data_IF_717862639968
#
_entry.id   IF_717862639968
#
_cell.length_a   1.000
_cell.length_b   1.000
_cell.length_c   1.000
_cell.angle_alpha   90.00
_cell.angle_beta   90.00
_cell.angle_gamma   90.00
#
_symmetry.space_group_name_H-M   'P 1'
#
loop_
_entity.id
_entity.type
_entity.pdbx_description
1 polymer ?
#
# COMPACT_ATOMS: atom_id res chain seq x y z
N UNK A 1 -10.02 -10.75 -1.39
CA UNK A 1 -9.08 -10.03 -0.36
C UNK A 1 -9.57 -8.53 -0.41
N UNK A 2 -9.14 -8.11 -0.06
CA UNK A 2 -9.85 -6.63 -0.04
C UNK A 2 -8.99 -5.50 -1.18
N UNK A 3 -7.69 -5.54 -1.09
CA UNK A 3 -6.99 -4.70 -2.20
C UNK A 3 -6.97 -4.97 -3.29
N UNK A 4 -7.77 -6.03 -3.65
CA UNK A 4 -7.48 -6.29 -4.99
C UNK A 4 -9.24 -7.09 -5.56
N UNK A 5 -10.31 -6.32 -4.89
CA UNK A 5 -11.71 -6.59 -5.49
C UNK A 5 -11.84 -5.55 -6.06
N UNK A 6 -11.88 -5.99 -7.30
CA UNK A 6 -12.73 -5.33 -8.56
C UNK A 6 -13.43 -3.95 -8.39
N UNK A 7 -14.21 -3.71 -6.99
CA UNK A 7 -15.18 -2.64 -6.78
C UNK A 7 -13.98 -1.28 -5.72
N UNK A 8 -12.75 -1.94 -5.50
CA UNK A 8 -11.90 -1.23 -4.74
C UNK A 8 -10.56 -0.53 -5.27
N UNK A 9 -10.06 -1.79 -6.36
CA UNK A 9 -8.56 -1.55 -6.60
C UNK A 9 -8.71 -0.73 -8.64
N UNK A 10 -7.70 -0.15 -8.63
CA UNK A 10 -7.80 0.62 -10.12
C UNK A 10 -7.59 -0.44 -11.41
N UNK A 11 -6.22 -1.27 -10.87
CA UNK A 11 -6.08 -2.28 -11.71
C UNK A 11 -5.98 -3.61 -11.14
N UNK A 12 -6.82 -4.40 -10.90
CA UNK A 12 -6.90 -5.83 -10.22
C UNK A 12 -6.20 -6.87 -10.26
N UNK A 13 -6.38 -7.16 -12.14
CA UNK A 13 -5.79 -8.45 -12.96
C UNK A 13 -4.42 -7.78 -12.90
N UNK A 14 -3.79 -6.43 -12.79
CA UNK A 14 -2.41 -6.03 -12.56
C UNK A 14 -1.52 -6.13 -11.31
N UNK A 15 -2.70 -6.90 -10.19
CA UNK A 15 -2.47 -6.07 -8.53
C UNK A 15 -2.11 -5.43 -8.48
N UNK A 16 -2.29 -3.97 -9.04
CA UNK A 16 -2.43 -2.40 -8.62
C UNK A 16 -3.95 -2.36 -7.99
N UNK A 17 -3.26 -1.82 -6.86
CA UNK A 17 -4.60 -0.86 -6.25
C UNK A 17 -4.76 0.48 -6.38
N UNK A 18 -4.35 1.09 -6.07
CA UNK A 18 -4.39 2.62 -6.82
C UNK A 18 -3.19 3.68 -7.02
N UNK A 19 -3.14 4.55 -7.12
CA UNK A 19 -1.93 5.42 -7.42
C UNK A 19 -1.08 5.21 -8.65
N UNK A 20 -1.25 5.15 -10.22
CA UNK A 20 -1.09 4.42 -10.90
C UNK A 20 -0.35 3.11 -10.82
N UNK A 21 0.68 2.68 -9.95
CA UNK A 21 1.28 1.76 -9.62
C UNK A 21 1.57 0.88 -8.49
N UNK A 22 0.84 1.57 -7.86
CA UNK A 22 0.96 1.04 -6.28
C UNK A 22 0.17 -0.26 -6.18
N UNK A 23 0.77 -1.50 -5.93
CA UNK A 23 0.44 -2.81 -6.31
C UNK A 23 0.20 -3.22 -4.67
N UNK A 24 -0.47 -4.80 -4.68
CA UNK A 24 -0.27 -5.24 -3.61
C UNK A 24 0.54 -6.36 -3.35
N UNK A 25 1.21 -6.79 -4.81
CA UNK A 25 1.83 -8.05 -4.88
C UNK A 25 2.22 -7.94 -6.41
N UNK A 26 4.18 -8.09 -6.47
CA UNK A 26 4.99 -7.79 -7.76
C UNK A 26 3.94 -8.63 -9.19
N UNK A 27 4.12 -10.16 -8.56
CA UNK A 27 3.05 -11.05 -9.34
C UNK A 27 2.11 -11.85 -9.01
N UNK A 28 1.54 -12.39 -9.72
CA UNK A 28 0.32 -13.41 -9.16
C UNK A 28 1.26 -14.84 -8.29
N UNK A 29 2.31 -15.20 -8.74
CA UNK A 29 2.70 -16.37 -7.61
C UNK A 29 3.09 -15.80 -6.39
N UNK A 30 3.31 -14.90 -6.66
CA UNK A 30 3.68 -14.48 -5.13
C UNK A 30 2.59 -14.07 -3.69
N UNK A 31 1.49 -13.48 -4.81
CA UNK A 31 -0.24 -13.80 -4.20
C UNK A 31 -0.48 -15.21 -3.96
N UNK A 32 -0.25 -15.86 -4.57
CA UNK A 32 -0.55 -17.50 -4.56
C UNK A 32 0.63 -17.83 -2.92
N UNK A 33 1.49 -17.96 -3.19
CA UNK A 33 2.20 -18.40 -2.00
C UNK A 33 2.33 -17.79 -0.55
N UNK A 34 1.51 -16.30 -1.09
CA UNK A 34 1.39 -15.49 0.48
C UNK A 34 0.11 -16.42 0.87
N UNK A 35 -0.86 -16.45 0.20
CA UNK A 35 -2.40 -16.74 0.87
C UNK A 35 -1.97 -18.33 1.19
N UNK A 36 -1.09 -18.90 0.53
CA UNK A 36 -0.22 -20.56 1.34
C UNK A 36 0.20 -20.31 2.75
N UNK A 37 1.08 -19.64 2.55
CA UNK A 37 1.83 -19.56 3.99
C UNK A 37 0.94 -18.75 5.10
N UNK A 38 0.07 -17.83 4.76
CA UNK A 38 -0.72 -17.54 5.81
C UNK A 38 -1.89 -18.36 6.22
N UNK A 39 -2.34 -19.26 5.16
CA UNK A 39 -3.13 -20.56 5.64
C UNK A 39 -2.46 -21.28 6.51
N UNK A 40 -1.23 -21.64 6.40
CA UNK A 40 -0.34 -23.21 7.37
C UNK A 40 0.57 -22.25 8.65
N UNK A 41 0.46 -21.00 8.49
CA UNK A 41 1.14 -20.40 9.57
C UNK A 41 0.43 -20.53 10.80
N UNK A 42 1.58 -20.65 11.72
CA UNK A 42 1.46 -20.54 13.24
C UNK A 42 1.09 -19.10 14.04
N UNK A 43 0.84 -19.48 14.94
CA UNK A 43 0.68 -18.11 16.16
C UNK A 43 2.50 -18.10 16.58
N UNK A 44 3.13 -18.78 16.49
CA UNK A 44 4.92 -18.64 16.61
C UNK A 44 5.52 -18.68 15.63
N UNK A 45 5.00 -18.31 14.41
CA UNK A 45 5.67 -17.91 12.84
C UNK A 45 5.41 -16.54 12.56
N UNK A 46 6.34 -15.64 11.49
CA UNK A 46 6.23 -14.67 11.29
C UNK A 46 6.38 -14.81 9.63
N UNK A 47 5.64 -13.91 8.68
CA UNK A 47 5.61 -14.33 7.83
C UNK A 47 6.80 -12.96 7.27
N UNK A 48 7.56 -13.40 6.29
CA UNK A 48 8.40 -12.00 6.33
C UNK A 48 8.31 -11.89 4.35
N UNK A 49 8.02 -10.13 4.27
CA UNK A 49 7.50 -10.19 3.07
C UNK A 49 8.61 -9.43 2.40
N UNK A 50 9.24 -9.32 1.43
CA UNK A 50 10.31 -8.39 0.49
C UNK A 50 9.99 -8.23 -0.81
N UNK A 51 9.36 -6.90 -0.50
CA UNK A 51 8.39 -6.31 -1.70
C UNK A 51 7.76 -6.67 -2.75
N UNK A 52 6.94 -7.55 -1.84
CA UNK A 52 5.48 -8.84 -2.28
C UNK A 52 5.93 -10.13 -2.43
N UNK A 53 7.36 -10.21 -2.03
CA UNK A 53 8.16 -11.62 -2.81
C UNK A 53 7.88 -12.36 -0.74
N UNK A 54 7.48 -13.24 -0.41
CA UNK A 54 7.29 -13.70 0.38
C UNK A 54 8.51 -14.79 0.76
N UNK A 55 9.43 -14.01 1.29
CA UNK A 55 11.11 -14.63 1.62
C UNK A 55 10.77 -16.20 2.46
N UNK A 56 9.74 -16.30 3.56
CA UNK A 56 9.41 -17.42 3.97
C UNK A 56 8.56 -16.89 5.44
N UNK A 57 8.44 -18.61 6.38
CA UNK A 57 8.34 -18.30 7.63
C UNK A 57 9.06 -18.47 8.83
N UNK A 58 9.35 -17.64 9.98
CA UNK A 58 10.48 -17.76 10.39
C UNK A 58 10.21 -18.03 11.99
N UNK A 59 10.28 -18.45 12.99
CA UNK A 59 10.10 -18.63 14.25
C UNK A 59 10.20 -17.47 14.88
N UNK A 60 9.08 -16.95 16.08
CA UNK A 60 9.10 -15.90 16.86
C UNK A 60 9.23 -16.41 18.01
N UNK A 61 9.18 -15.67 19.17
CA UNK A 61 9.24 -16.21 20.84
C UNK A 61 7.73 -15.17 21.14
N UNK A 62 7.36 -14.40 20.52
CA UNK A 62 6.24 -14.05 21.56
C UNK A 62 5.07 -14.07 20.48
N UNK A 63 3.63 -14.67 21.32
CA UNK A 63 2.68 -14.30 20.39
C UNK A 63 1.88 -12.81 20.29
N UNK A 64 3.23 -11.68 21.12
CA UNK A 64 2.79 -9.98 20.58
C UNK A 64 3.66 -9.94 19.50
N UNK A 65 4.17 -11.03 18.36
CA UNK A 65 5.17 -10.74 17.61
C UNK A 65 4.05 -10.53 16.01
N UNK A 66 4.29 -9.45 15.21
CA UNK A 66 3.59 -9.11 14.11
C UNK A 66 3.64 -10.22 13.37
N UNK A 67 2.34 -11.24 12.79
CA UNK A 67 2.18 -12.10 12.22
C UNK A 67 2.76 -11.86 10.62
N UNK A 68 2.64 -10.89 10.09
CA UNK A 68 3.60 -10.47 9.23
C UNK A 68 4.36 -9.03 9.03
N UNK A 69 5.62 -9.18 8.59
CA UNK A 69 6.48 -7.83 8.58
C UNK A 69 6.58 -7.72 7.01
N UNK A 70 6.46 -6.34 6.31
CA UNK A 70 6.69 -6.29 5.19
C UNK A 70 7.39 -5.21 5.15
N UNK A 71 8.10 -5.12 3.95
CA UNK A 71 9.08 -4.01 3.47
C UNK A 71 8.42 -4.15 1.95
N UNK A 72 8.35 -2.45 1.37
CA UNK A 72 8.19 -2.25 -0.32
C UNK A 72 8.62 -1.41 -0.46
N UNK A 73 9.89 -1.65 -2.04
CA UNK A 73 10.36 -0.61 -2.40
C UNK A 73 11.60 -0.24 -1.61
N UNK A 74 12.40 -0.67 -0.46
CA UNK A 74 13.22 -0.45 0.21
C UNK A 74 14.54 -0.64 -1.06
N UNK A 75 15.21 0.71 -0.74
CA UNK A 75 16.88 0.62 -1.70
C UNK A 75 17.42 1.31 -1.03
N UNK A 76 19.19 1.23 -1.42
CA UNK A 76 20.15 2.25 -1.02
C UNK A 76 19.89 3.35 -1.36
N UNK A 77 20.00 4.55 -1.03
CA UNK A 77 19.65 5.71 -1.27
C UNK A 77 19.99 6.33 -3.09
N UNK A 78 21.48 5.81 -3.35
CA UNK A 78 22.08 6.20 -4.13
C UNK A 78 21.05 5.17 -5.35
N UNK A 79 20.52 4.56 -5.12
CA UNK A 79 19.62 3.58 -6.39
C UNK A 79 18.45 3.64 -6.28
N UNK A 80 17.69 4.56 -5.51
CA UNK A 80 16.09 4.92 -5.04
C UNK A 80 16.00 5.87 -5.89
N UNK A 81 16.42 6.15 -7.72
CA UNK A 81 15.78 6.75 -8.79
C UNK A 81 14.69 6.06 -9.69
N UNK A 82 13.98 6.59 -10.42
CA UNK A 82 13.06 5.89 -11.19
C UNK A 82 13.44 4.86 -11.84
N UNK A 83 14.78 5.58 -12.46
CA UNK A 83 14.89 4.87 -13.97
C UNK A 83 15.60 2.83 -12.99
N UNK A 84 16.30 3.35 -11.72
CA UNK A 84 16.32 2.14 -11.12
C UNK A 84 15.38 1.19 -10.38
N UNK A 85 14.20 1.98 -9.95
CA UNK A 85 13.27 1.35 -9.36
C UNK A 85 12.11 0.49 -10.96
N UNK A 86 12.39 1.07 -11.95
CA UNK A 86 11.80 0.52 -13.42
C UNK A 86 12.11 -1.00 -13.45
N UNK A 87 13.95 -0.50 -13.49
CA UNK A 87 14.65 -1.77 -13.95
C UNK A 87 14.58 -2.93 -12.40
N UNK A 88 14.50 -2.59 -11.90
CA UNK A 88 14.38 -3.68 -10.56
C UNK A 88 12.86 -4.26 -10.82
N UNK A 89 11.65 -3.40 -10.60
CA UNK A 89 10.54 -4.06 -11.15
C UNK A 89 10.41 -4.78 -11.92
N UNK A 90 11.41 -4.48 -13.62
CA UNK A 90 10.86 -5.42 -14.64
C UNK A 90 11.87 -7.00 -13.97
N UNK A 91 12.28 -7.00 -13.33
CA UNK A 91 13.51 -7.57 -13.11
C UNK A 91 13.10 -8.72 -11.41
N UNK A 92 11.83 -8.08 -10.78
CA UNK A 92 11.16 -8.79 -9.81
C UNK A 92 11.62 -8.72 -8.73
N UNK A 93 13.12 -7.83 -8.91
CA UNK A 93 13.59 -7.51 -7.49
C UNK A 93 12.79 -6.76 -6.37
N UNK A 94 11.52 -5.68 -6.53
CA UNK A 94 11.03 -4.86 -6.06
C UNK A 94 10.07 -4.65 -6.65
N UNK A 95 8.34 -3.92 -5.33
CA UNK A 95 7.57 -3.09 -6.29
C UNK A 95 7.03 -2.22 -5.38
N UNK A 96 6.52 -1.06 -6.00
CA UNK A 96 5.90 0.37 -5.60
C UNK A 96 4.89 -0.41 -4.46
N UNK A 97 4.92 -0.19 -3.31
CA UNK A 97 4.03 -0.56 -2.61
C UNK A 97 2.85 0.86 -1.81
N UNK A 98 3.55 1.70 -2.59
CA UNK A 98 2.33 2.65 -1.97
C UNK A 98 2.16 3.16 -0.61
N UNK A 99 1.21 3.80 -0.12
CA UNK A 99 0.91 3.42 1.68
C UNK A 99 0.13 2.41 1.92
N UNK A 100 -1.17 2.20 1.69
CA UNK A 100 -2.10 1.06 1.79
C UNK A 100 -2.33 -0.11 0.96
N UNK A 101 -1.38 0.03 -0.47
CA UNK A 101 -1.55 -1.09 -1.21
C UNK A 101 -0.80 -2.21 -0.89
N UNK A 102 0.40 -2.32 -1.02
CA UNK A 102 1.82 -3.16 -0.16
C UNK A 102 1.18 -3.86 0.87
N UNK A 103 0.33 -2.96 2.11
CA UNK A 103 0.25 -2.93 3.38
C UNK A 103 -1.33 -3.99 3.65
N UNK A 104 -1.38 -3.63 2.93
CA UNK A 104 -3.22 -4.89 3.00
C UNK A 104 -4.55 -3.88 3.45
N UNK A 105 -3.93 -2.49 3.51
CA UNK A 105 -5.35 -2.10 4.69
C UNK A 105 -5.79 -0.77 3.85
N UNK A 106 -5.79 -1.10 2.02
CA UNK A 106 -6.80 -0.01 1.35
C UNK A 106 -8.25 -0.39 1.39
N UNK A 107 -8.85 0.98 1.49
CA UNK A 107 -10.83 0.38 1.69
C UNK A 107 -11.58 1.69 1.02
N UNK A 108 -10.77 1.75 -0.27
CA UNK A 108 -11.21 2.86 -1.21
C UNK A 108 -10.99 4.23 -0.92
N UNK A 109 -12.16 5.03 -1.53
CA UNK A 109 -11.65 6.40 -1.81
C UNK A 109 -11.69 7.17 -0.10
N UNK A 110 -12.41 6.39 0.91
CA UNK A 110 -13.17 7.22 2.41
C UNK A 110 -11.79 7.64 2.88
N UNK A 111 -10.35 6.98 3.00
CA UNK A 111 -9.56 7.48 3.37
C UNK A 111 -9.27 8.90 3.51
N UNK A 112 -9.05 8.80 1.74
CA UNK A 112 -8.74 10.43 1.36
C UNK A 112 -10.04 11.14 1.49
N UNK A 113 -10.98 10.98 1.28
CA UNK A 113 -12.53 11.70 1.25
C UNK A 113 -11.96 12.68 2.75
N UNK A 114 -12.07 11.55 3.82
CA UNK A 114 -12.07 12.86 5.02
C UNK A 114 -10.85 14.10 5.05
N UNK A 115 -10.00 13.02 4.99
CA UNK A 115 -8.41 14.20 4.98
C UNK A 115 -8.73 15.01 4.33
N UNK A 116 -9.01 15.07 2.72
CA UNK A 116 -9.27 16.40 2.10
C UNK A 116 -10.12 17.41 2.27
N UNK A 117 -11.28 16.84 2.70
CA UNK A 117 -12.34 17.25 4.07
C UNK A 117 -11.79 18.31 4.74
N UNK A 118 -10.92 17.69 5.64
CA UNK A 118 -10.51 18.79 6.73
C UNK A 118 -9.67 19.46 6.44
N UNK A 119 -8.78 19.49 5.32
CA UNK A 119 -7.49 20.25 4.37
C UNK A 119 -8.37 21.14 4.18
N UNK A 120 -9.24 21.12 3.26
CA UNK A 120 -10.16 22.25 2.31
C UNK A 120 -10.96 23.07 4.12
N UNK A 121 -11.71 22.75 4.94
CA UNK A 121 -12.14 23.51 6.19
C UNK A 121 -11.08 24.17 6.88
N UNK A 122 -10.23 23.62 7.13
CA UNK A 122 -8.98 24.37 7.85
C UNK A 122 -7.93 25.51 6.95
N UNK A 123 -8.16 25.21 5.39
CA UNK A 123 -7.41 26.12 4.45
C UNK A 123 -8.48 27.46 4.86
N UNK A 124 -9.93 27.33 4.63
CA UNK A 124 -11.22 28.12 5.07
C UNK A 124 -10.68 29.15 6.66
N UNK A 125 -10.89 28.06 7.30
CA UNK A 125 -10.73 28.71 8.66
C UNK A 125 -9.43 29.96 8.76
N UNK A 126 -8.33 28.94 8.19
CA UNK A 126 -7.03 30.06 8.48
C UNK A 126 -7.54 31.27 7.47
N UNK A 127 -7.75 31.31 5.83
CA UNK A 127 -7.56 32.15 5.45
C UNK A 127 -8.83 33.22 5.44
N UNK A 128 -10.12 32.91 5.72
CA UNK A 128 -11.31 33.69 5.68
C UNK A 128 -11.82 33.32 7.01
N UNK A 129 -11.44 33.04 8.36
CA UNK A 129 -12.23 32.96 9.84
C UNK A 129 -13.08 32.28 9.70
N UNK A 130 -13.57 31.33 8.91
CA UNK A 130 -14.88 30.41 8.54
C UNK A 130 -14.66 29.03 8.75
N UNK A 131 -15.94 28.76 8.79
CA UNK A 131 -16.10 26.85 8.73
C UNK A 131 -17.40 26.91 7.33
N UNK A 132 -17.63 27.80 6.28
CA UNK A 132 -18.47 28.01 6.01
C UNK A 132 -18.09 28.23 4.60
N UNK A 133 -18.17 27.47 3.92
CA UNK A 133 -17.64 27.42 2.30
C UNK A 133 -18.38 28.04 1.12
N UNK A 134 -19.76 28.15 1.49
CA UNK A 134 -20.43 28.58 0.67
C UNK A 134 -20.59 29.90 -0.04
N UNK A 135 -20.35 29.77 -1.21
CA UNK A 135 -19.97 30.89 -2.36
C UNK A 135 -18.25 30.97 -2.29
N UNK A 136 -18.09 30.06 -1.70
CA UNK A 136 -16.13 30.08 -1.98
C UNK A 136 -16.52 29.01 -3.47
N UNK A 137 -15.03 29.03 -3.94
CA UNK A 137 -14.30 28.70 -4.86
C UNK A 137 -13.28 27.76 -4.85
N UNK A 138 -13.65 26.46 -4.76
CA UNK A 138 -12.09 25.46 -4.77
C UNK A 138 -11.77 24.97 -6.57
N UNK A 139 -10.23 25.35 -6.77
CA UNK A 139 -10.12 24.49 -8.41
C UNK A 139 -9.16 23.72 -7.88
N UNK A 140 -9.36 22.62 -8.27
CA UNK A 140 -8.03 21.51 -8.73
C UNK A 140 -7.91 20.75 -9.74
N UNK A 141 -7.07 19.75 -9.94
CA UNK A 141 -7.05 18.61 -10.93
C UNK A 141 -6.74 17.36 -10.38
#
# INVERSE_FOLDING_TARGET
MNNLDRRVAQFPDELVTYGGNGQAFSNWAQFVLVMHYLSIMTDEQVLVMYSGHPMGLFPTRSDFSPRVVITNGLVVPNYSSTDNYDRMFALGCTMYGQMTAGSYCYIGPQGIVHGTFLTIMNAAQKKFNTNDLRGKVFVSS
#
